data_IF_742764022426
#
_entry.id   IF_742764022426
#
_cell.length_a   1.000
_cell.length_b   1.000
_cell.length_c   1.000
_cell.angle_alpha   90.00
_cell.angle_beta   90.00
_cell.angle_gamma   90.00
#
_symmetry.space_group_name_H-M   'P 1'
#
loop_
_entity.id
_entity.type
_entity.pdbx_description
1 polymer ?
#
# COMPACT_ATOMS: atom_id res chain seq x y z
N UNK A 1 -21.98 15.32 26.02
CA UNK A 1 -21.71 14.83 24.95
C UNK A 1 -21.43 14.72 24.95
N UNK A 2 -20.96 14.60 24.19
CA UNK A 2 -20.93 14.84 23.68
C UNK A 2 -20.14 14.15 23.66
N UNK A 3 -20.24 13.61 24.39
CA UNK A 3 -19.37 12.83 23.82
C UNK A 3 -20.24 13.09 22.79
N UNK A 4 -20.94 13.26 23.14
CA UNK A 4 -22.17 13.37 22.06
C UNK A 4 -22.21 13.51 20.96
N UNK A 5 -20.96 13.23 20.48
CA UNK A 5 -20.73 13.82 18.57
C UNK A 5 -21.95 12.44 18.55
N UNK A 6 -22.87 12.66 18.13
CA UNK A 6 -24.13 12.07 17.64
C UNK A 6 -23.56 11.83 15.83
N UNK A 7 -22.69 10.60 15.85
CA UNK A 7 -22.94 10.41 14.12
C UNK A 7 -23.74 10.76 13.44
N UNK A 8 -23.83 11.08 12.59
CA UNK A 8 -24.87 11.28 11.24
C UNK A 8 -25.33 10.15 11.00
N UNK A 9 -26.52 9.44 10.55
CA UNK A 9 -27.06 8.63 10.22
C UNK A 9 -25.86 8.11 8.82
N UNK A 10 -25.82 9.21 8.23
CA UNK A 10 -25.05 9.14 6.51
C UNK A 10 -24.07 8.83 6.75
N UNK A 11 -22.76 9.24 8.27
CA UNK A 11 -21.85 8.68 8.29
C UNK A 11 -21.95 7.30 8.93
N UNK A 12 -22.86 6.69 9.22
CA UNK A 12 -22.73 5.21 10.15
C UNK A 12 -21.78 4.68 9.61
N UNK A 13 -21.42 3.71 10.24
CA UNK A 13 -20.44 2.78 9.68
C UNK A 13 -20.99 1.95 8.68
N UNK A 14 -20.42 1.53 7.44
CA UNK A 14 -20.97 0.75 6.44
C UNK A 14 -21.75 -1.06 7.69
N UNK A 15 -22.96 -0.98 7.87
CA UNK A 15 -23.37 -2.43 7.98
C UNK A 15 -23.90 -3.38 6.66
N UNK A 16 -23.56 -2.82 6.11
CA UNK A 16 -24.26 -3.58 4.26
C UNK A 16 -22.99 -4.45 3.99
N UNK A 17 -23.41 -5.88 3.44
CA UNK A 17 -22.34 -6.58 3.30
C UNK A 17 -21.76 -6.33 2.32
N UNK A 18 -22.19 -5.59 1.21
CA UNK A 18 -21.55 -4.84 -0.21
C UNK A 18 -20.21 -3.75 0.52
N UNK A 19 -20.56 -3.01 1.69
CA UNK A 19 -19.64 -2.06 2.18
C UNK A 19 -18.16 -3.18 2.75
N UNK A 20 -17.34 -2.81 2.77
CA UNK A 20 -15.89 -3.64 3.50
C UNK A 20 -15.99 -2.59 4.87
N UNK A 21 -15.56 -3.41 5.57
CA UNK A 21 -15.18 -2.92 7.35
C UNK A 21 -13.47 -1.98 6.76
N UNK A 22 -13.63 -1.39 7.77
CA UNK A 22 -12.06 -0.61 7.54
C UNK A 22 -11.08 -1.44 7.93
N UNK A 23 -10.98 -2.69 8.81
CA UNK A 23 -10.47 -3.49 8.74
C UNK A 23 -9.97 -4.14 7.37
N UNK A 24 -11.15 -4.80 6.74
CA UNK A 24 -11.01 -5.64 5.51
C UNK A 24 -10.49 -4.43 4.89
N UNK A 25 -10.41 -3.04 4.60
CA UNK A 25 -9.49 -2.19 3.36
C UNK A 25 -8.39 -1.91 3.71
N UNK A 26 -7.95 -1.95 4.91
CA UNK A 26 -6.22 -2.28 5.43
C UNK A 26 -5.69 -3.33 4.76
N UNK A 27 -6.53 -4.63 5.15
CA UNK A 27 -6.37 -5.91 4.66
C UNK A 27 -6.20 -5.75 3.06
N UNK A 28 -6.66 -5.20 1.78
CA UNK A 28 -6.50 -5.51 0.89
C UNK A 28 -5.46 -4.22 0.50
N UNK A 29 -5.47 -3.04 1.30
CA UNK A 29 -3.82 -2.18 1.04
C UNK A 29 -2.97 -2.71 1.00
N UNK A 30 -2.80 -3.60 2.35
CA UNK A 30 -1.83 -4.26 2.71
C UNK A 30 -0.95 -4.98 1.43
N UNK A 31 -2.21 -6.31 0.97
CA UNK A 31 -2.28 -7.09 0.09
C UNK A 31 -1.65 -6.48 -1.10
N UNK A 32 -2.28 -5.47 -1.66
CA UNK A 32 -1.93 -4.51 -2.94
C UNK A 32 -0.30 -4.04 -2.81
N UNK A 33 -0.13 -3.44 -1.61
CA UNK A 33 1.52 -3.21 -1.31
C UNK A 33 2.26 -4.69 -1.36
N UNK A 34 2.11 -5.43 -0.98
CA UNK A 34 2.88 -6.82 -1.31
C UNK A 34 3.13 -6.90 -2.57
N UNK A 35 2.01 -6.98 -3.02
CA UNK A 35 2.29 -7.34 -4.74
C UNK A 35 2.76 -6.69 -5.41
N UNK A 36 2.60 -5.24 -5.36
CA UNK A 36 3.87 -4.13 -6.10
C UNK A 36 5.09 -4.04 -5.65
N UNK A 37 5.38 -4.71 -4.49
CA UNK A 37 6.46 -5.15 -3.96
C UNK A 37 7.48 -5.82 -4.51
N UNK A 38 6.45 -7.13 -4.79
CA UNK A 38 7.05 -8.11 -5.34
C UNK A 38 7.27 -8.33 -7.15
N UNK A 39 6.34 -7.51 -7.40
CA UNK A 39 6.42 -6.65 -9.50
C UNK A 39 7.67 -6.10 -9.07
N UNK A 40 7.82 -5.45 -8.19
CA UNK A 40 9.09 -4.10 -8.09
C UNK A 40 10.62 -4.70 -8.41
N UNK A 41 10.15 -6.70 -7.25
CA UNK A 41 11.76 -6.84 -7.16
C UNK A 41 11.58 -8.22 -8.14
N UNK A 42 10.72 -8.17 -9.25
CA UNK A 42 10.79 -9.00 -9.88
C UNK A 42 10.46 -10.59 -9.75
N UNK A 43 9.68 -10.90 -8.01
CA UNK A 43 9.37 -12.23 -7.57
C UNK A 43 8.21 -12.70 -8.07
N UNK A 44 7.88 -14.10 -8.65
CA UNK A 44 6.70 -14.52 -8.42
C UNK A 44 6.30 -14.74 -6.98
N UNK A 45 4.83 -15.08 -7.07
CA UNK A 45 4.11 -15.34 -5.62
C UNK A 45 5.29 -16.97 -5.19
N UNK A 46 5.18 -17.59 -5.88
CA UNK A 46 6.53 -18.41 -5.82
C UNK A 46 7.29 -18.65 -4.62
N UNK A 47 8.42 -17.29 -5.43
CA UNK A 47 9.83 -16.66 -4.82
C UNK A 47 9.46 -16.31 -3.55
N UNK A 48 8.17 -15.40 -3.38
CA UNK A 48 7.83 -14.95 -2.00
C UNK A 48 7.41 -16.16 -1.29
N UNK A 49 6.76 -16.97 -1.61
CA UNK A 49 6.21 -17.91 -0.87
C UNK A 49 7.42 -18.66 -0.04
N UNK A 50 8.46 -19.28 -1.19
CA UNK A 50 9.70 -19.58 -0.45
C UNK A 50 10.49 -18.84 0.92
N UNK A 51 10.58 -17.33 0.17
CA UNK A 51 11.49 -17.13 1.01
C UNK A 51 11.10 -16.17 2.56
N UNK A 52 9.46 -16.52 2.31
CA UNK A 52 8.77 -16.44 3.54
C UNK A 52 8.77 -18.05 4.36
N UNK A 53 8.99 -18.98 3.51
CA UNK A 53 8.51 -20.20 4.56
C UNK A 53 6.91 -20.37 4.59
N UNK A 54 6.20 -20.42 3.89
CA UNK A 54 4.66 -20.18 3.62
C UNK A 54 4.11 -20.60 2.46
N UNK A 55 3.16 -21.07 2.13
CA UNK A 55 2.50 -21.37 1.36
C UNK A 55 2.19 -20.39 -0.16
N UNK A 56 2.20 -20.97 -1.13
CA UNK A 56 2.03 -20.22 -2.55
C UNK A 56 0.26 -19.39 -2.10
N UNK A 57 -0.54 -20.31 -2.10
CA UNK A 57 -1.94 -20.46 -1.62
C UNK A 57 -1.87 -19.32 -0.13
N UNK A 58 -0.68 -19.22 0.32
CA UNK A 58 -1.07 -18.10 1.16
C UNK A 58 -1.20 -16.68 1.32
N UNK A 59 0.48 -16.44 0.25
CA UNK A 59 0.76 -15.16 -0.72
C UNK A 59 -0.74 -15.03 -1.38
N UNK A 60 -1.42 -15.91 -2.23
CA UNK A 60 -2.35 -15.34 -2.79
C UNK A 60 -3.48 -14.37 -2.19
N UNK A 61 -4.12 -15.48 -1.04
CA UNK A 61 -4.87 -14.80 0.21
C UNK A 61 -4.46 -13.56 0.66
N UNK A 62 -2.83 -13.09 1.06
CA UNK A 62 -1.92 -11.55 1.52
C UNK A 62 -2.84 -10.82 0.18
N UNK A 63 -2.46 -11.18 -0.86
CA UNK A 63 -2.41 -10.44 -1.87
C UNK A 63 -3.82 -9.60 -2.34
N UNK A 64 -4.76 -10.48 -1.78
CA UNK A 64 -6.39 -10.21 -2.70
C UNK A 64 -6.67 -9.89 -1.26
N UNK A 65 -6.38 -9.78 -0.31
CA UNK A 65 -6.94 -9.21 1.09
C UNK A 65 -7.79 -10.62 2.36
N UNK A 66 -7.91 -11.30 1.88
CA UNK A 66 -8.57 -12.27 1.96
C UNK A 66 -7.91 -12.94 3.73
N UNK A 67 -6.89 -12.86 3.76
CA UNK A 67 -6.36 -12.97 5.24
C UNK A 67 -5.51 -11.66 5.47
N UNK A 68 -5.51 -11.38 6.61
CA UNK A 68 -4.85 -10.60 7.44
C UNK A 68 -3.67 -11.24 7.23
N UNK A 69 -2.31 -10.31 7.23
CA UNK A 69 -1.14 -10.45 7.43
C UNK A 69 -0.97 -9.92 8.77
N UNK A 70 -0.42 -11.19 10.04
CA UNK A 70 0.18 -10.67 10.89
C UNK A 70 1.11 -9.65 11.23
N UNK A 71 0.80 -9.18 12.32
CA UNK A 71 2.56 -7.47 12.16
C UNK A 71 3.72 -8.77 12.16
N UNK A 72 3.94 -10.01 13.16
CA UNK A 72 4.98 -10.19 12.77
C UNK A 72 5.85 -11.18 11.04
N UNK A 73 4.41 -11.43 10.82
CA UNK A 73 4.73 -11.97 9.33
C UNK A 73 5.09 -10.05 8.41
N UNK A 74 4.07 -9.53 8.53
CA UNK A 74 4.43 -8.02 7.70
C UNK A 74 5.96 -7.51 8.77
N UNK A 75 6.61 -8.16 9.68
CA UNK A 75 8.09 -7.57 9.45
C UNK A 75 8.64 -8.11 9.03
N UNK A 76 8.92 -9.44 8.79
CA UNK A 76 9.26 -10.78 7.66
C UNK A 76 9.52 -9.94 6.50
N UNK A 77 7.97 -9.63 5.73
CA UNK A 77 7.48 -9.35 4.09
C UNK A 77 8.76 -7.82 4.54
N UNK A 78 8.59 -6.78 5.16
CA UNK A 78 9.26 -5.66 5.10
C UNK A 78 10.88 -5.89 5.11
N UNK A 79 11.29 -6.87 5.81
CA UNK A 79 12.72 -6.97 5.61
C UNK A 79 13.27 -7.75 4.46
N UNK A 80 12.35 -8.63 3.87
CA UNK A 80 12.51 -9.82 2.59
C UNK A 80 12.24 -8.51 1.18
N UNK A 81 12.05 -7.44 1.70
CA UNK A 81 11.71 -6.03 0.28
C UNK A 81 12.92 -4.64 0.74
N UNK A 82 13.58 -5.00 1.82
CA UNK A 82 14.12 -4.27 2.42
C UNK A 82 13.62 -2.67 2.46
N UNK A 83 12.13 -2.76 3.08
CA UNK A 83 11.61 -1.57 3.31
C UNK A 83 11.07 -1.26 4.70
N UNK A 84 10.71 -0.31 5.23
CA UNK A 84 10.27 0.17 6.73
C UNK A 84 8.68 -0.91 7.00
N UNK A 85 8.42 -1.41 8.01
CA UNK A 85 6.65 -2.14 7.99
C UNK A 85 5.92 -0.91 7.56
N UNK A 86 5.83 0.46 7.77
CA UNK A 86 5.27 1.29 7.47
C UNK A 86 4.62 1.90 6.21
N UNK A 87 6.10 1.36 5.41
CA UNK A 87 5.61 1.47 3.94
C UNK A 87 4.00 0.58 3.31
N UNK A 88 3.81 -0.29 4.22
CA UNK A 88 2.36 -1.20 3.65
C UNK A 88 1.15 -0.26 4.13
N UNK A 89 1.78 0.72 4.76
CA UNK A 89 0.19 1.56 5.22
C UNK A 89 0.50 2.64 4.54
N UNK A 90 1.31 2.72 3.31
CA UNK A 90 1.48 3.98 2.79
C UNK A 90 0.80 5.08 2.18
N UNK A 91 -0.55 4.12 2.19
CA UNK A 91 -1.35 4.97 1.79
C UNK A 91 -2.49 5.77 3.31
N UNK A 92 -1.75 5.45 4.07
CA UNK A 92 -2.49 5.57 5.39
C UNK A 92 -2.50 7.56 5.33
N UNK A 93 -3.64 8.15 6.06
CA UNK A 93 -3.91 9.33 5.16
C UNK A 93 -2.86 9.88 6.02
N UNK A 94 -2.00 10.62 4.76
CA UNK A 94 -1.26 11.94 4.75
C UNK A 94 -2.16 13.00 5.19
N UNK A 95 -1.77 13.68 5.69
CA UNK A 95 -2.65 14.66 6.38
C UNK A 95 -2.30 16.09 5.02
N UNK A 96 -3.67 16.41 4.24
CA UNK A 96 -3.04 17.44 3.08
C UNK A 96 -1.96 17.85 3.05
N UNK A 97 -1.60 18.54 4.39
CA UNK A 97 -0.28 19.47 4.29
C UNK A 97 0.83 18.69 3.85
N UNK A 98 1.02 17.57 4.55
CA UNK A 98 1.97 16.36 4.16
C UNK A 98 2.18 15.98 2.54
N UNK A 99 0.57 15.75 1.89
CA UNK A 99 0.55 15.36 0.45
C UNK A 99 1.23 16.01 -0.12
N UNK A 100 0.76 17.66 -0.14
CA UNK A 100 1.26 18.92 -1.01
C UNK A 100 2.58 18.92 -0.53
N UNK A 101 3.12 18.15 0.51
CA UNK A 101 4.82 18.80 0.73
C UNK A 101 5.36 17.75 -0.30
N UNK A 102 4.57 16.29 -0.33
CA UNK A 102 5.58 15.02 -1.22
C UNK A 102 5.24 16.05 -2.65
N UNK A 103 4.26 16.14 -2.85
CA UNK A 103 3.59 16.65 -4.26
C UNK A 103 5.12 17.60 -4.35
N UNK A 104 4.88 18.77 -3.72
CA UNK A 104 6.04 20.15 -4.12
C UNK A 104 7.67 19.47 -4.17
N UNK A 105 7.90 18.67 -3.53
CA UNK A 105 9.25 18.22 -3.36
C UNK A 105 9.60 17.43 -4.76
N UNK A 106 8.61 16.57 -4.90
CA UNK A 106 8.62 15.46 -6.25
C UNK A 106 8.32 16.73 -7.53
N UNK A 107 7.68 17.17 -7.52
CA UNK A 107 7.90 18.29 -8.56
C UNK A 107 8.84 19.24 -8.74
N UNK A 108 9.42 19.83 -7.78
CA UNK A 108 11.07 20.52 -7.66
C UNK A 108 12.10 19.93 -7.84
N UNK A 109 12.07 18.52 -7.96
CA UNK A 109 13.05 17.51 -8.28
C UNK A 109 12.92 17.12 -9.45
N UNK A 110 11.90 17.12 -9.79
CA UNK A 110 11.45 16.61 -12.03
C UNK A 110 11.57 18.19 -12.38
N UNK A 111 11.32 19.45 -12.14
CA UNK A 111 12.29 20.58 -12.17
C UNK A 111 13.72 20.88 -12.61
N UNK A 112 14.35 20.60 -11.90
CA UNK A 112 15.89 20.44 -11.68
C UNK A 112 16.43 18.98 -12.35
N UNK A 113 15.44 18.21 -13.07
CA UNK A 113 16.13 17.33 -13.90
C UNK A 113 16.52 18.13 -15.17
N UNK A 114 17.57 17.05 -15.54
CA UNK A 114 17.94 17.91 -17.12
C UNK A 114 16.77 17.59 -18.22
N UNK A 115 16.54 17.73 -19.40
CA UNK A 115 15.49 17.35 -20.03
C UNK A 115 15.76 16.24 -20.65
N UNK A 116 16.96 15.40 -20.55
CA UNK A 116 17.18 14.04 -21.35
C UNK A 116 16.25 13.02 -20.00
N UNK A 117 16.79 13.59 -18.74
CA UNK A 117 16.25 12.60 -17.72
C UNK A 117 14.38 12.67 -17.46
N UNK A 118 13.77 14.30 -17.88
CA UNK A 118 12.16 14.38 -17.63
C UNK A 118 11.53 13.46 -19.06
N UNK A 119 12.33 13.62 -19.90
CA UNK A 119 11.97 13.02 -21.09
C UNK A 119 12.24 11.16 -20.95
N UNK A 120 12.79 10.48 -20.39
CA UNK A 120 13.06 9.35 -20.18
C UNK A 120 12.22 8.98 -18.84
N UNK A 121 11.98 9.88 -18.07
CA UNK A 121 10.84 9.07 -17.06
C UNK A 121 9.81 9.40 -17.52
N UNK A 122 9.28 10.09 -18.28
CA UNK A 122 7.69 10.39 -18.86
C UNK A 122 7.22 8.99 -19.67
N UNK A 123 8.60 8.45 -20.61
CA UNK A 123 8.22 7.70 -21.49
C UNK A 123 8.14 6.14 -20.39
N UNK A 124 8.90 6.10 -19.09
CA UNK A 124 8.24 5.36 -18.50
C UNK A 124 6.99 4.88 -17.66
N UNK A 125 6.64 6.04 -17.49
CA UNK A 125 5.40 6.16 -16.84
C UNK A 125 4.23 6.27 -17.81
N UNK A 126 4.38 6.19 -18.87
CA UNK A 126 3.58 5.64 -20.15
C UNK A 126 3.37 4.12 -20.41
N UNK A 127 4.83 4.09 -20.06
CA UNK A 127 4.85 2.42 -20.76
C UNK A 127 4.20 1.35 -19.36
N UNK A 128 4.00 2.27 -18.11
CA UNK A 128 3.30 1.51 -16.96
C UNK A 128 1.86 0.92 -17.15
#
# INVERSE_FOLDING_TARGET
MVGGVKVPSNLSYPTDKKDKTMAEKVDIAVGEMIRALRFKNNMTQSDLSQALSISFQQIQKYETGKNRVSASMLAKIAATFNVPIGHFFGDSPLTPFEADRQISELLDRFEKMSDRKKMALLKIAREM
#
